data_IF_954068435274
#
_entry.id   IF_954068435274
#
_cell.length_a   1.000
_cell.length_b   1.000
_cell.length_c   1.000
_cell.angle_alpha   90.00
_cell.angle_beta   90.00
_cell.angle_gamma   90.00
#
_symmetry.space_group_name_H-M   'P 1'
#
loop_
_entity.id
_entity.type
_entity.pdbx_description
1 polymer ?
#
# COMPACT_ATOMS: atom_id res chain seq x y z
N UNK A 1 10.89 2.19 -6.65
CA UNK A 1 11.34 4.05 -7.61
C UNK A 1 10.37 4.87 -7.33
N UNK A 2 9.37 4.87 -7.70
CA UNK A 2 7.63 5.45 -7.34
C UNK A 2 8.01 5.87 -5.97
N UNK A 3 7.74 4.92 -5.01
CA UNK A 3 7.28 5.04 -3.55
C UNK A 3 8.43 5.12 -2.42
N UNK A 4 10.12 5.03 -3.23
CA UNK A 4 10.89 6.03 -2.74
C UNK A 4 11.41 7.34 -3.07
N UNK A 5 10.40 7.63 -4.02
CA UNK A 5 10.42 9.35 -4.18
C UNK A 5 9.87 9.92 -3.41
N UNK A 6 8.57 9.17 -2.37
CA UNK A 6 7.30 10.12 -2.24
C UNK A 6 8.28 9.99 -1.08
N UNK A 7 8.93 8.97 0.01
CA UNK A 7 9.12 9.25 1.28
C UNK A 7 10.54 10.23 1.30
N UNK A 8 10.93 10.87 -0.26
CA UNK A 8 12.14 11.48 -0.01
C UNK A 8 11.38 13.16 -0.12
N UNK A 9 10.33 13.44 -0.51
CA UNK A 9 9.41 14.10 -0.82
C UNK A 9 8.98 15.03 0.51
N UNK A 10 8.65 13.99 1.29
CA UNK A 10 7.93 13.81 2.80
C UNK A 10 9.15 14.42 3.65
N UNK A 11 10.15 14.02 3.44
CA UNK A 11 11.57 14.05 4.50
C UNK A 11 11.86 16.04 4.34
N UNK A 12 11.57 16.04 2.43
CA UNK A 12 11.89 17.30 2.31
C UNK A 12 11.39 18.55 2.54
N UNK A 13 9.99 18.42 2.88
CA UNK A 13 8.71 18.95 3.24
C UNK A 13 8.63 19.02 4.98
N UNK A 14 9.60 18.73 5.95
CA UNK A 14 9.18 18.67 7.11
C UNK A 14 10.61 19.16 7.56
N UNK A 15 11.41 19.39 7.01
CA UNK A 15 12.71 20.07 7.71
C UNK A 15 13.58 20.47 6.61
N UNK A 16 13.95 22.11 6.58
CA UNK A 16 15.31 22.47 5.28
C UNK A 16 16.07 22.38 6.00
N UNK A 17 16.69 21.34 7.02
CA UNK A 17 17.99 21.06 7.25
C UNK A 17 18.81 19.64 6.19
N UNK A 18 19.30 20.11 5.09
CA UNK A 18 19.91 19.19 4.39
C UNK A 18 20.58 17.55 4.92
N UNK A 19 20.85 17.80 5.95
CA UNK A 19 21.97 16.93 6.57
C UNK A 19 20.77 15.33 7.30
N UNK A 20 19.73 16.25 7.88
CA UNK A 20 17.97 15.42 8.34
C UNK A 20 17.60 14.60 7.12
N UNK A 21 17.50 15.61 6.16
CA UNK A 21 16.83 14.61 4.62
C UNK A 21 17.25 13.66 4.30
N UNK A 22 19.36 14.14 4.48
CA UNK A 22 19.97 13.00 3.18
C UNK A 22 20.29 11.65 4.00
N UNK A 23 20.15 11.60 5.27
CA UNK A 23 20.08 10.77 6.62
C UNK A 23 18.95 9.91 6.38
N UNK A 24 17.36 10.53 6.46
CA UNK A 24 16.03 10.06 6.40
C UNK A 24 16.09 9.14 5.23
N UNK A 25 16.26 10.02 4.16
CA UNK A 25 16.12 9.18 2.83
C UNK A 25 17.11 7.99 3.06
N UNK A 26 18.39 7.81 3.01
CA UNK A 26 19.37 6.77 3.35
C UNK A 26 18.67 5.88 3.97
N UNK A 27 18.23 6.01 4.96
CA UNK A 27 18.06 5.03 5.94
C UNK A 27 16.57 4.56 5.29
N UNK A 28 15.88 5.32 4.81
CA UNK A 28 14.35 5.32 3.93
C UNK A 28 14.89 4.02 2.91
N UNK A 29 15.53 4.42 2.11
CA UNK A 29 15.60 3.57 0.47
C UNK A 29 16.74 2.18 1.50
N UNK A 30 17.19 2.43 2.50
CA UNK A 30 17.98 1.19 2.59
C UNK A 30 16.53 0.19 2.98
N UNK A 31 16.09 0.79 3.93
CA UNK A 31 15.06 0.12 5.21
C UNK A 31 13.97 -0.42 3.52
N UNK A 32 13.26 -0.09 3.02
CA UNK A 32 12.50 -0.18 1.74
C UNK A 32 13.22 -1.50 1.10
N UNK A 33 14.62 -1.90 0.98
CA UNK A 33 15.58 -2.72 0.11
C UNK A 33 15.23 -3.96 1.24
N UNK A 34 15.69 -4.13 2.37
CA UNK A 34 15.00 -5.37 3.72
C UNK A 34 13.82 -5.63 3.38
N UNK A 35 13.38 -4.45 3.41
CA UNK A 35 11.66 -5.14 3.44
C UNK A 35 10.97 -5.40 2.18
N UNK A 36 10.95 -5.01 1.04
CA UNK A 36 11.19 -5.71 -0.26
C UNK A 36 12.20 -7.47 -0.71
N UNK A 37 13.24 -7.46 -0.13
CA UNK A 37 14.50 -8.67 -0.32
C UNK A 37 13.23 -9.73 0.71
N UNK A 38 12.68 -9.36 1.68
CA UNK A 38 12.42 -10.68 3.09
C UNK A 38 10.43 -10.68 2.42
N UNK A 39 9.91 -9.87 1.68
CA UNK A 39 8.61 -9.87 1.12
C UNK A 39 8.61 -10.83 -0.32
N UNK A 40 10.03 -10.82 -0.91
CA UNK A 40 9.70 -11.86 -1.50
C UNK A 40 10.02 -13.04 -1.72
N UNK A 41 11.25 -13.49 -0.40
CA UNK A 41 11.29 -14.80 0.00
C UNK A 41 9.79 -15.30 0.77
N UNK A 42 9.29 -14.11 1.17
CA UNK A 42 8.13 -15.03 1.83
C UNK A 42 6.93 -14.89 0.56
N UNK A 43 7.04 -14.20 -0.46
CA UNK A 43 6.25 -14.68 -2.00
C UNK A 43 6.51 -15.62 -2.20
N UNK A 44 8.04 -16.41 -2.24
CA UNK A 44 8.69 -17.65 -2.53
C UNK A 44 8.05 -18.76 -2.04
N UNK A 45 7.96 -18.54 -0.80
CA UNK A 45 7.33 -19.71 0.27
C UNK A 45 5.88 -19.65 -0.22
N UNK A 46 5.23 -18.52 -0.37
CA UNK A 46 3.91 -18.40 -0.27
C UNK A 46 2.91 -18.18 -1.58
N UNK A 47 2.87 -18.35 -2.52
CA UNK A 47 2.62 -17.64 -3.90
C UNK A 47 1.10 -17.25 -3.87
N UNK A 48 0.47 -17.75 -3.05
CA UNK A 48 -1.10 -17.33 -2.79
C UNK A 48 -1.34 -15.50 -2.29
N UNK A 49 0.05 -15.47 -1.81
CA UNK A 49 0.30 -14.14 -0.91
C UNK A 49 0.22 -13.04 -2.30
N UNK A 50 1.05 -13.34 -2.97
CA UNK A 50 1.08 -12.79 -4.40
C UNK A 50 -0.23 -12.28 -4.93
N UNK A 51 -1.42 -13.16 -5.37
CA UNK A 51 -2.59 -12.74 -5.97
C UNK A 51 -3.28 -12.32 -4.99
N UNK A 52 -3.35 -12.26 -3.84
CA UNK A 52 -3.72 -11.31 -2.80
C UNK A 52 -3.25 -10.11 -2.80
N UNK A 53 -2.20 -9.74 -3.13
CA UNK A 53 -1.34 -8.55 -3.46
C UNK A 53 -1.97 -8.00 -4.44
N UNK A 54 -2.02 -8.58 -5.32
CA UNK A 54 -2.27 -7.80 -6.35
C UNK A 54 -3.89 -7.61 -7.09
N UNK A 55 -5.11 -8.15 -6.06
CA UNK A 55 -6.31 -7.74 -5.86
C UNK A 55 -6.36 -6.39 -4.92
N UNK A 56 -5.27 -6.43 -3.70
CA UNK A 56 -5.44 -5.33 -3.20
C UNK A 56 -4.78 -4.05 -3.53
N UNK A 57 -4.02 -4.14 -4.01
CA UNK A 57 -3.22 -2.87 -5.27
C UNK A 57 -4.03 -2.27 -6.19
N UNK A 58 -5.09 -3.17 -6.62
CA UNK A 58 -5.69 -3.10 -8.06
C UNK A 58 -6.58 -2.26 -7.30
N UNK A 59 -7.35 -2.32 -6.13
CA UNK A 59 -8.39 -1.69 -5.16
C UNK A 59 -7.84 -0.59 -4.54
N UNK A 60 -6.81 -0.49 -4.38
CA UNK A 60 -6.15 0.94 -3.88
C UNK A 60 -5.80 2.13 -5.03
N UNK A 61 -5.19 1.21 -6.28
CA UNK A 61 -4.87 1.80 -7.77
C UNK A 61 -6.32 2.35 -7.77
N UNK A 62 -7.37 2.18 -7.96
CA UNK A 62 -8.56 2.51 -8.39
C UNK A 62 -8.95 3.79 -7.46
N UNK A 63 -9.42 3.49 -6.01
CA UNK A 63 -9.41 4.03 -5.44
C UNK A 63 -8.67 5.24 -5.24
N UNK A 64 -7.25 5.29 -5.89
CA UNK A 64 -6.74 6.62 -5.81
C UNK A 64 -7.13 7.46 -7.11
N UNK A 65 -7.15 6.51 -7.90
CA UNK A 65 -7.85 7.57 -9.17
C UNK A 65 -8.99 8.11 -9.07
N UNK A 66 -10.26 7.36 -8.29
CA UNK A 66 -11.25 8.02 -8.49
C UNK A 66 -10.89 9.39 -7.39
N UNK A 67 -9.86 9.86 -6.04
CA UNK A 67 -10.07 10.30 -5.60
C UNK A 67 -9.13 11.71 -6.18
N UNK A 68 -8.45 10.99 -7.40
CA UNK A 68 -7.91 12.45 -8.26
C UNK A 68 -9.04 13.29 -9.02
N UNK A 69 -9.86 12.31 -9.30
CA UNK A 69 -11.75 12.34 -10.29
C UNK A 69 -11.85 13.85 -9.53
N UNK A 70 -11.67 13.15 -8.16
CA UNK A 70 -13.01 13.92 -7.24
C UNK A 70 -12.25 15.55 -7.00
N UNK A 71 -11.11 15.62 -7.06
CA UNK A 71 -10.00 16.92 -6.97
C UNK A 71 -10.22 17.65 -8.12
N UNK A 72 -10.62 17.23 -9.18
CA UNK A 72 -10.81 18.02 -10.53
C UNK A 72 -12.09 18.29 -10.79
N UNK A 73 -13.02 17.43 -10.56
CA UNK A 73 -14.57 17.51 -10.39
C UNK A 73 -15.64 17.91 -9.16
N UNK A 74 -15.12 19.26 -8.35
CA UNK A 74 -15.99 19.14 -6.85
C UNK A 74 -17.22 19.16 -6.99
N UNK A 75 -17.80 19.58 -8.08
CA UNK A 75 -19.30 19.67 -8.24
C UNK A 75 -20.26 18.00 -8.61
N UNK A 76 -19.46 17.06 -8.79
CA UNK A 76 -20.65 15.98 -8.86
C UNK A 76 -21.22 15.59 -7.48
N UNK A 77 -21.89 14.83 -7.57
CA UNK A 77 -23.10 14.58 -6.87
C UNK A 77 -22.19 12.68 -6.05
N UNK A 78 -21.54 12.31 -6.90
CA UNK A 78 -20.08 11.27 -6.86
C UNK A 78 -18.97 11.63 -5.47
N UNK A 79 -18.61 12.74 -6.30
CA UNK A 79 -17.52 13.07 -5.03
C UNK A 79 -17.88 13.38 -3.72
N UNK A 80 -18.62 13.90 -3.53
CA UNK A 80 -19.81 14.01 -2.19
C UNK A 80 -19.62 12.61 -1.58
N UNK A 81 -20.22 11.73 -2.18
CA UNK A 81 -20.20 10.33 -1.54
C UNK A 81 -19.23 9.43 -1.31
N UNK A 82 -18.32 9.61 -2.37
CA UNK A 82 -16.48 9.12 -2.21
C UNK A 82 -15.86 10.11 -0.96
N UNK A 83 -16.05 10.81 -1.26
CA UNK A 83 -15.73 11.54 -0.26
C UNK A 83 -15.77 11.65 1.67
N UNK A 84 -17.09 11.17 1.31
CA UNK A 84 -18.00 10.60 2.51
C UNK A 84 -17.23 9.63 3.78
N UNK A 85 -17.14 9.78 4.87
CA UNK A 85 -16.32 9.51 6.31
C UNK A 85 -16.32 7.89 6.54
N UNK A 86 -18.02 7.34 5.61
CA UNK A 86 -18.29 6.10 5.78
C UNK A 86 -17.58 5.41 4.16
N UNK A 87 -17.52 6.15 3.09
CA UNK A 87 -16.65 5.28 2.13
C UNK A 87 -15.48 5.12 2.20
N UNK A 88 -14.39 6.23 3.11
CA UNK A 88 -13.49 5.65 3.55
C UNK A 88 -13.23 4.85 4.79
N UNK A 89 -13.50 4.80 5.47
CA UNK A 89 -13.75 3.64 6.76
C UNK A 89 -14.03 2.04 5.89
N UNK A 90 -14.64 2.35 4.44
CA UNK A 90 -15.19 0.89 4.23
C UNK A 90 -13.88 0.40 3.39
N UNK A 91 -13.80 1.41 2.49
CA UNK A 91 -12.84 1.21 1.92
C UNK A 91 -11.19 0.62 2.06
N UNK A 92 -10.95 1.40 3.52
CA UNK A 92 -9.86 0.89 4.06
C UNK A 92 -9.75 -0.38 5.07
N UNK A 93 -11.12 -0.60 5.31
CA UNK A 93 -11.56 -1.74 6.72
C UNK A 93 -11.42 -2.80 5.21
N UNK A 94 -12.07 -2.79 3.77
CA UNK A 94 -12.36 -3.92 3.21
C UNK A 94 -11.02 -3.88 2.27
N UNK A 95 -9.96 -3.10 2.17
CA UNK A 95 -8.65 -3.26 1.96
C UNK A 95 -7.65 -4.14 3.07
N UNK A 96 -7.93 -3.57 4.15
CA UNK A 96 -6.95 -4.32 5.29
C UNK A 96 -7.91 -5.78 5.60
N UNK A 97 -9.28 -6.31 5.71
CA UNK A 97 -9.47 -7.01 5.47
C UNK A 97 -9.22 -7.89 4.12
N UNK A 98 -9.09 -7.99 3.11
CA UNK A 98 -8.76 -8.44 2.03
C UNK A 98 -6.85 -8.65 2.05
N UNK A 99 -6.39 -7.98 2.71
CA UNK A 99 -4.87 -8.62 3.08
C UNK A 99 -4.70 -9.25 4.30
N UNK A 100 -5.53 -9.01 5.27
CA UNK A 100 -5.59 -9.79 6.87
C UNK A 100 -5.87 -11.19 6.70
N UNK A 101 -6.92 -11.10 5.92
CA UNK A 101 -7.99 -12.65 5.58
C UNK A 101 -6.80 -13.04 5.37
N UNK A 102 -6.03 -13.76 4.09
CA UNK A 102 -5.43 -14.06 3.29
C UNK A 102 -4.22 -14.74 4.00
N UNK A 103 -3.53 -13.65 4.94
CA UNK A 103 -2.00 -13.45 5.72
C UNK A 103 -2.49 -14.58 7.07
N UNK A 104 -3.78 -14.19 7.66
CA UNK A 104 -4.04 -15.13 8.27
C UNK A 104 -4.58 -16.35 8.32
N UNK A 105 -5.10 -16.63 7.31
CA UNK A 105 -5.71 -17.74 6.55
C UNK A 105 -4.08 -18.69 6.14
N UNK A 106 -3.45 -17.93 5.75
CA UNK A 106 -1.65 -18.55 5.59
C UNK A 106 -1.49 -18.86 7.13
N UNK A 107 -1.08 -18.13 8.11
CA UNK A 107 -0.57 -18.02 9.24
C UNK A 107 -1.25 -19.03 10.38
N UNK A 108 -2.49 -19.26 10.13
CA UNK A 108 -3.09 -19.89 10.72
C UNK A 108 -3.33 -21.79 10.02
N UNK A 109 -3.38 -21.41 8.85
CA UNK A 109 -3.88 -22.70 8.45
C UNK A 109 -2.64 -23.52 7.34
N UNK A 110 -1.77 -22.89 7.04
CA UNK A 110 -0.47 -23.40 7.04
C UNK A 110 -1.03 -24.17 5.41
N UNK A 111 -1.55 -23.94 4.44
CA UNK A 111 -1.98 -24.26 3.16
C UNK A 111 -1.68 -22.99 2.45
N UNK A 112 -1.29 -23.74 1.18
CA UNK A 112 -1.50 -24.58 0.45
C UNK A 112 0.22 -25.72 0.58
N UNK A 113 -0.67 -26.74 0.67
CA UNK A 113 0.69 -28.18 -0.28
C UNK A 113 0.67 -28.03 -1.11
N UNK A 114 1.85 -28.18 -1.59
CA UNK A 114 2.64 -28.47 -2.79
C UNK A 114 1.65 -28.72 -3.66
N UNK A 115 1.42 -27.82 -4.68
CA UNK A 115 0.81 -28.40 -5.86
C UNK A 115 1.85 -28.84 -6.64
N UNK A 116 2.48 -30.13 -6.90
CA UNK A 116 3.74 -30.32 -7.53
C UNK A 116 4.25 -29.45 -9.00
#
# INVERSE_FOLDING_TARGET
LAFSIDNVFAAVAFSDNILLITLGVFIGILAMRFIAQWFVRLMQKFPFLETAAFLVIAILGVKLTLSLYEHFYPDTTFAHFLSSHTMEIMVSTVTVLLFLVPVMTSYLFGFPKRAK
#
